data_IF_081413023402
#
_entry.id   IF_081413023402
#
_cell.length_a   1.000
_cell.length_b   1.000
_cell.length_c   1.000
_cell.angle_alpha   90.00
_cell.angle_beta   90.00
_cell.angle_gamma   90.00
#
_symmetry.space_group_name_H-M   'P 1'
#
loop_
_entity.id
_entity.type
_entity.pdbx_description
1 polymer ?
#
# COMPACT_ATOMS: atom_id res chain seq x y z
N UNK A 1 -5.75 22.22 -25.16
CA UNK A 1 -6.72 22.98 -25.61
C UNK A 1 -8.29 22.29 -26.45
N UNK A 2 -9.38 21.74 -26.06
CA UNK A 2 -9.98 21.02 -26.14
C UNK A 2 -10.82 21.58 -27.61
N UNK A 3 -10.70 20.46 -28.65
CA UNK A 3 -11.74 20.93 -29.80
C UNK A 3 -12.73 21.71 -29.30
N UNK A 4 -13.46 22.37 -29.99
CA UNK A 4 -14.72 23.28 -30.56
C UNK A 4 -15.86 22.29 -30.28
N UNK A 5 -16.69 22.44 -29.25
CA UNK A 5 -18.14 21.42 -28.83
C UNK A 5 -17.60 20.59 -27.85
N UNK A 6 -16.46 19.85 -27.73
CA UNK A 6 -15.90 19.55 -26.65
C UNK A 6 -16.37 19.74 -24.65
N UNK A 7 -16.50 19.15 -24.10
CA UNK A 7 -16.93 19.61 -22.89
C UNK A 7 -15.72 18.78 -21.70
N UNK A 8 -14.83 19.04 -20.61
CA UNK A 8 -14.34 17.89 -19.83
C UNK A 8 -15.10 17.81 -18.63
N UNK A 9 -15.59 17.26 -18.24
CA UNK A 9 -16.24 16.90 -16.44
C UNK A 9 -15.31 15.90 -15.94
N UNK A 10 -14.96 16.51 -14.65
CA UNK A 10 -14.04 15.41 -13.76
C UNK A 10 -15.34 15.07 -12.66
N UNK A 11 -15.15 13.12 -13.12
CA UNK A 11 -15.74 12.05 -12.53
C UNK A 11 -15.61 11.83 -10.98
N UNK A 12 -14.20 11.87 -11.18
CA UNK A 12 -13.56 11.63 -10.35
C UNK A 12 -11.90 12.10 -9.72
N UNK A 13 -11.70 12.70 -8.86
CA UNK A 13 -10.84 13.33 -8.13
C UNK A 13 -10.30 12.54 -6.64
N UNK A 14 -9.37 12.11 -6.07
CA UNK A 14 -9.11 12.17 -4.98
C UNK A 14 -7.34 12.71 -4.56
N UNK A 15 -6.97 12.98 -3.49
CA UNK A 15 -5.36 13.28 -2.82
C UNK A 15 -4.89 11.42 -2.99
N UNK A 16 -3.55 12.21 -3.18
CA UNK A 16 -2.74 10.90 -2.71
C UNK A 16 -2.93 10.70 -1.33
N UNK A 17 -2.55 9.16 -0.82
CA UNK A 17 -1.99 8.86 0.33
C UNK A 17 -0.92 9.83 0.85
N UNK A 18 -1.55 10.34 2.40
CA UNK A 18 -0.58 11.19 2.86
C UNK A 18 -0.35 10.63 4.29
N UNK A 19 0.25 9.47 4.43
CA UNK A 19 0.88 8.99 5.96
C UNK A 19 2.32 9.64 6.21
N UNK A 20 3.04 10.16 7.47
CA UNK A 20 4.03 10.40 7.31
C UNK A 20 5.03 8.95 7.98
N UNK A 21 6.07 8.80 7.21
CA UNK A 21 7.07 7.26 7.54
C UNK A 21 7.35 7.18 9.01
N UNK A 22 7.42 7.88 9.73
CA UNK A 22 7.72 8.21 11.73
C UNK A 22 6.34 7.95 12.31
N UNK A 23 4.86 7.60 11.45
CA UNK A 23 3.87 6.88 12.07
C UNK A 23 3.70 5.86 12.89
N UNK A 24 3.15 6.05 14.32
CA UNK A 24 3.92 4.94 15.25
C UNK A 24 3.51 3.17 14.86
N UNK A 25 1.80 3.20 13.63
CA UNK A 25 1.61 2.04 13.30
C UNK A 25 2.80 1.50 11.76
N UNK A 26 3.06 2.73 11.51
CA UNK A 26 4.15 2.46 9.91
C UNK A 26 5.36 2.20 10.58
N UNK A 27 5.70 2.65 11.68
CA UNK A 27 7.06 2.21 12.39
C UNK A 27 6.95 0.99 12.74
N UNK A 28 6.01 0.47 13.62
CA UNK A 28 5.69 -0.85 14.14
C UNK A 28 5.72 -1.95 13.02
N UNK A 29 4.75 -1.80 12.29
CA UNK A 29 4.93 -2.54 10.86
C UNK A 29 5.85 -2.97 10.25
N UNK A 30 6.84 -2.01 10.16
CA UNK A 30 8.26 -1.90 9.46
C UNK A 30 9.10 -2.75 10.23
N UNK A 31 9.25 -2.80 11.64
CA UNK A 31 10.21 -3.50 12.33
C UNK A 31 9.67 -4.97 12.19
N UNK A 32 8.64 -5.11 12.69
CA UNK A 32 7.90 -6.49 12.30
C UNK A 32 8.49 -7.30 11.17
N UNK A 33 8.17 -6.43 10.17
CA UNK A 33 8.43 -7.03 8.20
C UNK A 33 9.86 -7.02 8.24
N UNK A 34 10.59 -6.19 8.77
CA UNK A 34 12.42 -6.54 8.73
C UNK A 34 12.44 -8.28 9.73
N UNK A 35 12.12 -8.13 11.06
CA UNK A 35 12.30 -8.84 11.55
C UNK A 35 11.37 -10.33 10.87
N UNK A 36 11.00 -10.55 10.38
CA UNK A 36 10.20 -11.64 9.20
C UNK A 36 11.15 -11.37 8.50
N UNK A 37 11.65 -11.41 7.11
CA UNK A 37 12.04 -11.08 6.38
C UNK A 37 14.08 -11.26 6.47
N UNK A 38 14.46 -10.56 7.92
CA UNK A 38 16.14 -10.78 8.29
C UNK A 38 16.17 -9.88 7.56
N UNK A 39 15.91 -8.26 6.89
CA UNK A 39 16.64 -7.69 5.77
C UNK A 39 15.75 -6.22 5.70
N UNK A 40 16.18 -5.35 6.06
CA UNK A 40 16.35 -4.06 6.04
C UNK A 40 15.47 -3.57 4.66
N UNK A 41 13.66 -2.53 4.90
CA UNK A 41 13.32 -2.26 3.64
C UNK A 41 13.10 -0.70 3.61
N UNK A 42 12.99 -0.41 2.76
CA UNK A 42 12.65 1.15 2.35
C UNK A 42 11.38 1.55 2.48
N UNK A 43 10.97 2.58 2.63
CA UNK A 43 9.45 3.08 2.30
C UNK A 43 9.57 3.58 0.90
N UNK A 44 8.62 3.65 -0.02
CA UNK A 44 8.39 3.42 -1.47
C UNK A 44 6.80 4.73 -1.58
N UNK A 45 6.81 5.07 -2.53
CA UNK A 45 5.53 5.74 -3.00
C UNK A 45 5.54 5.26 -4.26
N UNK A 46 3.83 5.09 -4.92
CA UNK A 46 3.91 4.10 -6.19
C UNK A 46 2.11 5.01 -6.95
N UNK A 47 2.55 5.30 -7.70
CA UNK A 47 1.52 5.98 -8.88
C UNK A 47 0.28 5.27 -8.83
N UNK A 48 0.21 4.07 -8.58
CA UNK A 48 -1.53 3.32 -8.63
C UNK A 48 -2.54 4.00 -7.66
N UNK A 49 -3.70 3.44 -7.41
CA UNK A 49 -4.76 4.01 -6.86
C UNK A 49 -5.25 3.15 -5.74
N UNK A 50 -5.28 3.44 -4.62
CA UNK A 50 -5.68 2.25 -3.50
C UNK A 50 -7.00 3.13 -2.27
N UNK A 51 -7.58 2.12 -2.40
CA UNK A 51 -8.69 2.80 -0.94
C UNK A 51 -8.17 3.67 0.40
N UNK A 52 -6.71 3.33 0.39
CA UNK A 52 -5.96 3.76 1.42
C UNK A 52 -6.31 5.66 1.20
N UNK A 53 -6.13 5.98 0.28
CA UNK A 53 -6.33 7.20 -0.07
C UNK A 53 -7.45 8.33 0.57
N UNK A 54 -8.62 7.01 0.36
CA UNK A 54 -9.70 7.70 0.93
C UNK A 54 -10.00 8.12 2.57
N UNK A 55 -8.81 6.81 3.37
CA UNK A 55 -8.84 7.37 4.38
C UNK A 55 -7.62 8.35 5.23
N UNK A 56 -6.93 8.12 4.40
CA UNK A 56 -6.14 9.66 4.51
C UNK A 56 -6.37 10.83 4.23
N UNK A 57 -7.60 10.51 3.25
CA UNK A 57 -8.25 12.58 3.25
C UNK A 57 -9.17 12.29 4.13
N UNK A 58 -9.34 11.66 5.47
CA UNK A 58 -10.51 12.02 6.22
C UNK A 58 -9.54 11.74 7.68
N UNK A 59 -8.14 11.96 7.45
CA UNK A 59 -7.64 11.99 8.56
C UNK A 59 -7.20 10.61 9.30
N UNK A 60 -7.47 9.00 8.42
CA UNK A 60 -6.84 8.28 9.42
C UNK A 60 -6.13 7.72 8.29
N UNK A 61 -4.56 7.37 9.19
CA UNK A 61 -3.73 6.93 8.65
C UNK A 61 -3.75 5.54 7.96
N UNK A 62 -3.01 5.51 6.87
CA UNK A 62 -3.18 4.11 6.42
C UNK A 62 -1.67 4.03 5.74
N UNK A 63 -1.18 2.87 5.37
CA UNK A 63 -0.38 2.55 4.84
C UNK A 63 -0.16 1.12 3.76
N UNK A 64 0.00 0.68 2.68
CA UNK A 64 0.36 -0.30 1.90
C UNK A 64 1.48 -1.42 2.62
N UNK A 65 1.19 -2.21 2.44
CA UNK A 65 2.78 -3.55 2.48
C UNK A 65 1.83 -5.10 1.57
N UNK A 66 2.14 -5.62 0.87
CA UNK A 66 1.96 -6.81 0.07
C UNK A 66 2.80 -7.75 0.05
N UNK A 67 2.58 -9.06 -0.29
CA UNK A 67 3.24 -10.19 -0.59
C UNK A 67 4.03 -9.84 -2.35
N UNK A 68 5.08 -10.29 -2.64
CA UNK A 68 5.30 -10.37 -3.97
C UNK A 68 4.61 -11.35 -4.55
N UNK A 69 4.35 -10.46 -6.00
CA UNK A 69 3.43 -11.00 -7.21
C UNK A 69 3.99 -10.09 -8.22
N UNK A 70 3.09 -10.27 -9.54
CA UNK A 70 2.85 -9.67 -10.40
C UNK A 70 1.74 -9.69 -11.56
N UNK A 71 1.45 -8.87 -12.85
CA UNK A 71 0.82 -9.32 -13.75
C UNK A 71 -0.42 -8.35 -13.18
N UNK A 72 -0.98 -8.13 -12.12
CA UNK A 72 -2.39 -7.38 -11.66
C UNK A 72 -3.10 -6.84 -12.88
N UNK A 73 -4.16 -7.73 -12.86
CA UNK A 73 -5.34 -7.41 -13.78
C UNK A 73 -5.22 -7.54 -15.70
N UNK A 74 -4.27 -9.25 -15.34
CA UNK A 74 -3.95 -9.46 -16.65
C UNK A 74 -4.24 -11.31 -16.30
N UNK A 75 -4.16 -11.91 -17.59
CA UNK A 75 -4.35 -13.54 -17.14
C UNK A 75 -2.41 -13.71 -16.65
N UNK A 76 -1.62 -12.93 -16.27
CA UNK A 76 -0.27 -13.37 -16.16
C UNK A 76 -0.28 -12.96 -14.54
N UNK A 77 -1.63 -12.85 -13.92
CA UNK A 77 -1.54 -12.32 -12.41
C UNK A 77 -1.23 -13.54 -11.56
N UNK A 78 0.04 -13.50 -10.37
CA UNK A 78 0.73 -14.09 -9.87
C UNK A 78 1.24 -13.80 -8.27
N UNK A 79 0.65 -14.78 -7.73
CA UNK A 79 1.39 -14.28 -6.60
C UNK A 79 2.55 -15.56 -5.68
N UNK A 80 3.72 -14.82 -4.94
CA UNK A 80 4.64 -16.08 -4.61
C UNK A 80 4.16 -16.82 -3.10
N UNK A 81 3.85 -17.87 -3.12
CA UNK A 81 3.31 -18.78 -1.86
C UNK A 81 4.44 -18.30 -0.83
N UNK A 82 5.43 -18.24 -1.10
CA UNK A 82 6.67 -18.04 0.15
C UNK A 82 6.39 -17.04 0.51
N UNK A 83 6.28 -15.62 -0.07
CA UNK A 83 6.25 -14.43 0.90
C UNK A 83 4.97 -13.85 1.34
N UNK A 84 3.78 -14.71 0.68
CA UNK A 84 2.85 -14.75 0.82
C UNK A 84 2.37 -15.42 2.47
N UNK A 85 3.22 -16.43 2.58
CA UNK A 85 3.48 -17.16 4.03
C UNK A 85 4.55 -16.18 5.12
N UNK A 86 5.26 -15.77 4.44
CA UNK A 86 5.79 -14.32 5.18
C UNK A 86 5.23 -13.34 5.64
N UNK A 87 4.33 -12.71 4.79
CA UNK A 87 3.15 -11.53 4.74
C UNK A 87 2.25 -12.34 6.02
N UNK A 88 1.82 -13.48 6.02
CA UNK A 88 0.66 -13.77 7.20
C UNK A 88 1.61 -14.23 8.26
N UNK A 89 2.84 -14.53 8.75
CA UNK A 89 3.75 -14.29 9.56
C UNK A 89 3.82 -12.61 10.09
N UNK A 90 4.13 -11.34 9.70
CA UNK A 90 4.20 -10.54 9.61
C UNK A 90 2.47 -10.05 10.41
N UNK A 91 1.66 -10.47 9.70
CA UNK A 91 0.11 -9.83 11.02
C UNK A 91 0.15 -10.78 12.42
N UNK A 92 0.60 -11.75 11.85
CA UNK A 92 0.34 -12.51 13.57
C UNK A 92 1.38 -12.45 14.63
N UNK A 93 2.84 -11.69 14.11
CA UNK A 93 3.69 -11.31 15.19
C UNK A 93 3.26 -9.77 15.12
N UNK A 94 3.05 -8.85 14.14
CA UNK A 94 2.05 -7.56 14.77
C UNK A 94 0.75 -7.59 15.59
N UNK A 95 0.23 -8.93 15.98
CA UNK A 95 -0.81 -8.53 16.87
C UNK A 95 -0.60 -8.98 18.02
N UNK A 96 0.67 -9.87 18.14
CA UNK A 96 1.10 -10.03 19.04
C UNK A 96 1.95 -9.12 20.05
N UNK A 97 2.43 -7.95 19.14
CA UNK A 97 3.02 -6.63 19.83
C UNK A 97 1.88 -5.43 20.14
N UNK A 98 0.82 -5.41 19.24
CA UNK A 98 -0.39 -4.79 19.83
C UNK A 98 -0.78 -4.73 21.26
#
# INVERSE_FOLDING_TARGET
>A
ILPEGCEIQEVLSANPLSTPEDHPMVTLFKEVAEEVLGTAIGFKREHGGTDARYFSEKGIPAFLYGPKGGGLHSNEEWVSIESLQKHYQMYRELFEKL
#
